data_IF_173066704206
#
_entry.id   IF_173066704206
#
_cell.length_a   1.000
_cell.length_b   1.000
_cell.length_c   1.000
_cell.angle_alpha   90.00
_cell.angle_beta   90.00
_cell.angle_gamma   90.00
#
_symmetry.space_group_name_H-M   'P 1'
#
loop_
_entity.id
_entity.type
_entity.pdbx_description
1 polymer ?
#
# COMPACT_ATOMS: atom_id res chain seq x y z
N UNK A 1 -8.43 0.07 -5.66
CA UNK A 1 -8.13 -1.42 -6.54
C UNK A 1 -9.24 -2.31 -5.91
N UNK A 2 -8.99 -3.17 -5.02
CA UNK A 2 -10.03 -3.98 -4.79
C UNK A 2 -11.10 -4.01 -4.24
N UNK A 3 -11.61 -2.46 -3.86
CA UNK A 3 -13.18 -2.36 -3.96
C UNK A 3 -13.93 -1.92 -5.73
N UNK A 4 -13.09 -1.75 -7.03
CA UNK A 4 -13.25 -1.44 -8.18
C UNK A 4 -13.33 -3.25 -8.43
N UNK A 5 -12.29 -4.00 -8.00
CA UNK A 5 -12.38 -5.58 -8.56
C UNK A 5 -13.64 -6.00 -7.92
N UNK A 6 -14.21 -5.54 -6.62
CA UNK A 6 -15.24 -6.60 -6.04
C UNK A 6 -16.74 -5.81 -6.53
N UNK A 7 -16.47 -4.83 -7.35
CA UNK A 7 -18.13 -4.67 -8.23
C UNK A 7 -17.46 -5.09 -9.44
N UNK A 8 -16.70 -6.10 -10.27
CA UNK A 8 -16.78 -6.70 -11.35
C UNK A 8 -15.82 -5.65 -12.42
N UNK A 9 -15.03 -4.62 -11.55
CA UNK A 9 -14.48 -3.91 -12.66
C UNK A 9 -13.01 -4.61 -13.02
N UNK A 10 -12.43 -4.70 -14.23
CA UNK A 10 -11.68 -4.88 -14.66
C UNK A 10 -10.52 -3.65 -13.99
N UNK A 11 -9.27 -4.67 -13.27
CA UNK A 11 -8.10 -3.77 -12.27
C UNK A 11 -7.45 -3.31 -13.58
N UNK A 12 -6.96 -3.36 -14.60
CA UNK A 12 -6.05 -2.68 -15.52
C UNK A 12 -6.97 -1.62 -15.95
N UNK A 13 -8.31 -1.67 -16.26
CA UNK A 13 -9.21 -0.53 -17.03
C UNK A 13 -9.06 0.29 -15.72
N UNK A 14 -9.43 -0.33 -14.89
CA UNK A 14 -9.69 0.49 -13.68
C UNK A 14 -8.28 1.42 -13.46
N UNK A 15 -7.59 0.36 -13.09
CA UNK A 15 -5.66 1.39 -13.22
C UNK A 15 -5.77 2.90 -13.99
N UNK A 16 -5.98 2.26 -15.54
CA UNK A 16 -5.79 3.44 -16.43
C UNK A 16 -6.89 4.37 -15.95
N UNK A 17 -8.52 4.29 -15.91
CA UNK A 17 -9.30 5.13 -15.45
C UNK A 17 -8.14 5.84 -14.19
N UNK A 18 -7.64 5.76 -13.49
CA UNK A 18 -6.99 6.31 -11.86
C UNK A 18 -5.83 6.95 -12.79
N UNK A 19 -5.00 6.40 -13.35
CA UNK A 19 -4.04 7.00 -14.34
C UNK A 19 -4.53 8.37 -14.92
N UNK A 20 -5.27 8.63 -15.30
CA UNK A 20 -5.98 9.46 -16.42
C UNK A 20 -6.89 10.62 -15.77
N UNK A 21 -6.96 10.54 -14.20
CA UNK A 21 -7.89 11.24 -13.23
C UNK A 21 -7.33 12.12 -12.45
N UNK A 22 -7.59 13.19 -11.56
CA UNK A 22 -6.64 13.46 -10.38
C UNK A 22 -6.45 12.45 -9.55
N UNK A 23 -6.64 10.68 -9.66
CA UNK A 23 -6.12 9.98 -8.37
C UNK A 23 -4.83 9.38 -9.17
N UNK A 24 -4.27 9.78 -9.95
CA UNK A 24 -3.03 9.38 -10.50
C UNK A 24 -2.05 9.74 -9.32
N UNK A 25 -0.91 8.97 -9.36
CA UNK A 25 0.03 8.95 -8.20
C UNK A 25 1.19 7.85 -8.71
N UNK A 26 2.13 8.03 -7.86
CA UNK A 26 3.57 7.02 -7.97
C UNK A 26 3.36 5.95 -7.51
N UNK A 27 2.20 5.29 -6.59
CA UNK A 27 1.45 3.76 -6.51
C UNK A 27 0.31 3.32 -7.39
N UNK A 28 -0.17 4.30 -8.07
CA UNK A 28 -0.85 3.30 -9.51
C UNK A 28 -0.65 3.76 -10.28
N UNK A 29 0.35 4.22 -11.25
CA UNK A 29 1.02 4.10 -12.11
C UNK A 29 2.62 3.35 -12.51
N UNK A 30 3.37 3.23 -11.53
CA UNK A 30 4.44 2.78 -11.56
C UNK A 30 4.37 1.68 -10.76
N UNK A 31 3.88 1.54 -9.17
CA UNK A 31 4.10 0.59 -8.36
C UNK A 31 2.88 0.02 -8.12
N UNK A 32 1.71 -0.20 -9.03
CA UNK A 32 0.42 -1.04 -8.46
C UNK A 32 0.40 -2.02 -8.03
N UNK A 33 -0.44 -1.69 -6.72
CA UNK A 33 -0.40 -3.32 -5.46
C UNK A 33 -1.04 -4.15 -6.30
N UNK A 34 -1.88 -4.24 -7.46
CA UNK A 34 -2.60 -5.11 -7.57
C UNK A 34 -1.93 -6.15 -8.48
N UNK A 35 -2.19 -7.47 -7.86
CA UNK A 35 -2.04 -8.45 -8.93
C UNK A 35 -2.06 -8.11 -10.38
N UNK A 36 -1.55 -8.58 -11.36
CA UNK A 36 -1.75 -8.41 -12.78
C UNK A 36 -2.09 -7.36 -13.28
N UNK A 37 -1.65 -6.09 -12.85
CA UNK A 37 -2.19 -4.80 -13.27
C UNK A 37 -0.79 -4.57 -14.15
N UNK A 38 0.60 -4.29 -13.58
CA UNK A 38 1.77 -4.44 -14.11
C UNK A 38 2.47 -5.29 -13.98
N UNK A 39 3.87 -5.33 -15.04
CA UNK A 39 4.70 -6.44 -14.45
C UNK A 39 5.62 -5.46 -13.84
N UNK A 40 6.94 -6.80 -13.81
CA UNK A 40 8.15 -6.22 -12.80
C UNK A 40 8.32 -4.99 -11.59
N UNK A 41 6.75 -5.35 -11.08
CA UNK A 41 7.12 -4.47 -9.63
C UNK A 41 6.50 -5.93 -8.95
N UNK A 42 6.85 -5.45 -7.46
CA UNK A 42 6.41 -6.73 -6.38
C UNK A 42 4.81 -7.44 -5.95
N UNK A 43 4.25 -6.29 -6.74
CA UNK A 43 3.15 -7.73 -6.73
C UNK A 43 2.60 -8.26 -7.75
N UNK A 44 3.61 -8.53 -9.15
CA UNK A 44 3.50 -9.58 -10.10
C UNK A 44 4.29 -10.59 -9.66
N UNK A 45 5.10 -10.62 -8.45
CA UNK A 45 5.67 -11.87 -8.17
C UNK A 45 5.33 -12.24 -6.38
N UNK A 46 4.31 -11.91 -5.86
CA UNK A 46 3.53 -12.59 -4.69
C UNK A 46 4.29 -11.76 -3.47
N UNK A 47 4.91 -10.21 -4.05
CA UNK A 47 5.36 -9.13 -3.22
C UNK A 47 6.61 -9.40 -2.72
N UNK A 48 7.53 -10.52 -3.07
CA UNK A 48 8.87 -10.70 -2.88
C UNK A 48 9.35 -9.19 -3.45
N UNK A 49 10.71 -9.00 -2.48
CA UNK A 49 11.95 -8.13 -3.20
C UNK A 49 11.52 -6.52 -2.43
N UNK A 50 11.74 -5.73 -2.95
CA UNK A 50 11.11 -4.60 -2.86
C UNK A 50 11.94 -3.97 -1.78
N UNK A 51 10.96 -2.75 -1.50
CA UNK A 51 10.71 -2.17 0.14
C UNK A 51 9.86 -3.21 1.19
N UNK A 52 10.71 -3.68 2.55
CA UNK A 52 9.44 -4.52 3.14
C UNK A 52 8.75 -3.68 3.84
N UNK A 53 7.47 -4.04 4.44
CA UNK A 53 6.28 -3.47 4.97
C UNK A 53 7.15 -2.94 6.51
N UNK A 54 8.75 -3.72 7.30
CA UNK A 54 8.99 -3.40 8.33
C UNK A 54 9.80 -2.15 7.79
N UNK A 55 10.69 -2.19 7.21
CA UNK A 55 11.11 -0.84 7.08
C UNK A 55 10.26 0.44 6.82
N UNK A 56 9.14 -0.09 5.90
CA UNK A 56 7.99 1.76 5.63
C UNK A 56 7.52 1.50 7.11
N UNK A 57 7.14 0.37 8.39
CA UNK A 57 6.96 1.07 9.42
C UNK A 57 7.70 1.32 10.05
N UNK A 58 9.30 1.32 10.16
CA UNK A 58 10.13 2.30 11.29
C UNK A 58 9.65 3.41 10.44
N UNK A 59 9.97 3.84 9.07
CA UNK A 59 9.97 5.08 8.60
C UNK A 59 8.47 5.87 8.88
N UNK A 60 7.04 5.33 8.50
CA UNK A 60 5.89 5.89 9.78
C UNK A 60 6.55 5.98 10.89
N UNK A 61 6.79 5.49 11.75
CA UNK A 61 7.37 5.52 13.18
C UNK A 61 7.77 6.93 13.10
N UNK A 62 9.12 6.79 12.85
CA UNK A 62 10.04 7.90 12.58
C UNK A 62 9.41 9.30 12.38
N UNK A 63 8.50 9.29 11.21
CA UNK A 63 7.56 10.34 11.06
C UNK A 63 6.80 10.59 11.81
N UNK A 64 6.09 9.63 12.38
CA UNK A 64 4.81 10.50 13.68
C UNK A 64 6.00 10.56 15.15
N UNK A 65 6.73 10.45 15.17
CA UNK A 65 7.35 10.05 16.60
C UNK A 65 7.98 12.04 16.29
N UNK A 66 8.62 11.97 14.83
CA UNK A 66 8.66 13.78 14.76
C UNK A 66 7.58 14.24 15.23
N UNK A 67 6.48 13.97 14.45
CA UNK A 67 5.34 15.01 14.06
C UNK A 67 4.57 14.93 15.79
N UNK A 68 4.71 14.25 16.79
CA UNK A 68 4.43 14.24 18.42
C UNK A 68 5.33 15.13 18.79
N UNK A 69 6.43 15.48 18.47
CA UNK A 69 7.37 15.80 19.23
C UNK A 69 7.29 17.40 18.76
N UNK A 70 6.89 17.49 17.50
CA UNK A 70 6.76 18.70 17.23
C UNK A 70 5.08 19.83 17.35
N UNK A 71 4.07 18.84 17.79
CA UNK A 71 3.18 18.97 18.09
C UNK A 71 1.69 19.73 17.27
N UNK A 72 2.70 18.87 15.92
CA UNK A 72 1.87 18.38 14.46
C UNK A 72 1.05 17.49 14.11
N UNK A 73 -0.34 17.52 14.14
CA UNK A 73 -0.82 16.42 13.43
C UNK A 73 -0.95 15.68 11.99
N UNK A 74 -0.70 14.10 12.23
CA UNK A 74 -0.96 14.03 10.88
C UNK A 74 -1.39 12.10 10.80
N UNK A 75 -2.74 12.94 10.79
CA UNK A 75 -3.65 12.18 10.68
C UNK A 75 -3.60 10.95 9.85
N UNK A 76 -3.60 10.73 8.56
CA UNK A 76 -3.34 9.89 7.33
C UNK A 76 -2.07 8.51 8.07
N UNK A 77 -0.92 9.41 7.93
CA UNK A 77 0.11 9.39 8.56
C UNK A 77 0.14 8.46 9.69
N UNK A 78 -0.45 8.23 10.59
CA UNK A 78 -0.49 8.07 12.03
C UNK A 78 -1.61 6.34 11.71
N UNK A 79 -2.82 6.91 10.64
CA UNK A 79 -3.22 5.97 10.92
C UNK A 79 -2.75 4.37 9.81
N UNK A 80 -1.58 5.34 8.57
CA UNK A 80 -0.74 4.42 8.09
C UNK A 80 0.10 3.57 8.70
N UNK A 81 0.65 4.05 9.55
CA UNK A 81 1.43 3.24 10.60
C UNK A 81 0.77 2.09 11.49
N UNK A 82 -0.74 2.46 11.99
CA UNK A 82 -1.16 1.27 12.76
C UNK A 82 -1.68 0.19 11.77
N UNK A 83 -1.76 0.34 10.57
CA UNK A 83 -2.13 -0.60 8.98
C UNK A 83 -0.93 -1.64 8.96
N UNK A 84 0.58 -0.95 8.92
CA UNK A 84 1.61 -1.52 8.77
C UNK A 84 2.09 -1.93 9.69
N UNK A 85 1.68 -1.88 11.33
CA UNK A 85 1.68 -2.55 12.22
C UNK A 85 0.98 -3.63 12.23
N UNK A 86 -0.17 -3.83 12.04
CA UNK A 86 -1.23 -4.64 11.63
C UNK A 86 -0.24 -5.87 10.78
N UNK A 87 -0.04 -5.35 9.50
CA UNK A 87 0.39 -6.16 8.49
C UNK A 87 2.26 -7.12 9.40
N UNK A 88 2.97 -5.94 9.89
CA UNK A 88 3.89 -6.69 10.43
C UNK A 88 3.55 -7.96 11.56
N UNK A 89 3.03 -7.18 12.69
CA UNK A 89 1.87 -8.55 13.74
C UNK A 89 1.20 -9.67 12.90
N UNK A 90 1.28 -9.55 11.96
CA UNK A 90 0.71 -10.97 10.83
C UNK A 90 2.10 -11.72 10.29
N UNK A 91 3.06 -11.05 10.61
CA UNK A 91 4.28 -12.27 9.60
C UNK A 91 4.40 -11.78 8.63
N UNK A 92 3.92 -10.23 7.67
CA UNK A 92 3.93 -10.05 6.85
C UNK A 92 4.98 -9.20 6.28
N UNK A 93 5.84 -8.52 7.33
CA UNK A 93 6.53 -7.66 7.55
C UNK A 93 7.44 -7.30 6.84
N UNK A 94 8.25 -8.79 6.06
CA UNK A 94 9.15 -9.23 5.31
C UNK A 94 8.68 -8.76 3.58
N UNK A 95 7.53 -8.70 3.16
CA UNK A 95 6.91 -8.48 2.22
C UNK A 95 6.90 -7.37 1.53
N UNK A 96 7.47 -6.69 0.50
CA UNK A 96 7.08 -5.24 0.02
C UNK A 96 5.83 -4.38 0.47
N UNK A 97 6.15 -3.39 0.69
CA UNK A 97 5.02 -2.60 1.25
C UNK A 97 3.91 -2.48 0.52
N UNK A 98 3.88 -2.78 -0.37
CA UNK A 98 2.72 -2.68 -1.74
C UNK A 98 1.54 -4.05 -1.18
N UNK A 99 2.09 -4.93 -0.39
CA UNK A 99 1.42 -6.05 0.30
C UNK A 99 0.43 -5.24 1.11
N UNK A 100 0.24 -4.56 1.54
CA UNK A 100 -0.49 -4.02 2.17
C UNK A 100 -1.97 -4.15 1.96
N UNK A 101 -2.41 -4.10 0.84
CA UNK A 101 -3.39 -4.26 -0.02
C UNK A 101 -3.88 -5.62 0.42
N UNK A 102 -3.69 -6.85 0.77
CA UNK A 102 -3.41 -8.01 1.64
C UNK A 102 -4.54 -7.60 2.13
N UNK A 103 -4.34 -6.84 3.11
CA UNK A 103 -5.38 -6.41 4.24
C UNK A 103 -7.23 -6.06 3.64
N UNK A 104 -7.23 -5.68 2.58
CA UNK A 104 -8.29 -4.65 2.10
C UNK A 104 -8.72 -6.23 1.45
N UNK A 105 -8.10 -7.28 0.88
CA UNK A 105 -8.82 -8.70 0.31
C UNK A 105 -9.22 -9.46 1.38
N UNK A 106 -8.47 -9.76 2.64
CA UNK A 106 -9.64 -10.62 3.79
C UNK A 106 -10.71 -10.14 4.09
N UNK A 107 -11.53 -9.11 3.85
CA UNK A 107 -12.53 -8.73 4.23
C UNK A 107 -13.51 -9.05 3.28
N UNK A 108 -13.15 -9.84 1.82
CA UNK A 108 -14.05 -10.00 0.76
C UNK A 108 -14.07 -11.58 0.94
#
# INVERSE_FOLDING_TARGET
>A
MTLGASLNIDPKVLAGVLNTSSARCWSSDTYNPYPGVMENVPSARGYTGGFSADLMLKDLGLAVDSARLSKHPVLMGALAQQLYQLMSSKGEGQKDFSAIIKLYQTFL
#
